data_IF_184348134304
#
_entry.id   IF_184348134304
#
_cell.length_a   1.000
_cell.length_b   1.000
_cell.length_c   1.000
_cell.angle_alpha   90.00
_cell.angle_beta   90.00
_cell.angle_gamma   90.00
#
_symmetry.space_group_name_H-M   'P 1'
#
loop_
_entity.id
_entity.type
_entity.pdbx_description
1 polymer ?
#
# COMPACT_ATOMS: atom_id res chain seq x y z
N UNK A 1 -3.69 13.05 -13.43
CA UNK A 1 -4.34 11.39 -12.98
C UNK A 1 -5.35 10.91 -13.24
N UNK A 2 -5.52 9.94 -13.36
CA UNK A 2 -6.95 9.64 -13.55
C UNK A 2 -7.38 8.97 -11.85
N UNK A 3 -8.86 9.35 -11.83
CA UNK A 3 -9.61 9.86 -10.82
C UNK A 3 -9.96 8.27 -9.69
N UNK A 4 -10.30 7.29 -10.73
CA UNK A 4 -10.95 5.80 -10.19
C UNK A 4 -10.77 4.79 -11.29
N UNK A 5 -10.93 3.95 -11.04
CA UNK A 5 -10.91 2.53 -12.08
C UNK A 5 -12.32 1.72 -11.77
N UNK A 6 -12.46 0.94 -12.75
CA UNK A 6 -13.62 -0.44 -12.61
C UNK A 6 -12.56 -1.36 -13.30
N UNK A 7 -12.61 -2.68 -12.78
CA UNK A 7 -11.94 -3.62 -12.72
C UNK A 7 -13.51 -4.79 -12.95
N UNK A 8 -13.39 -5.41 -13.79
CA UNK A 8 -14.07 -6.47 -14.68
C UNK A 8 -15.63 -6.13 -14.42
N UNK A 9 -16.29 -4.33 -14.56
CA UNK A 9 -17.08 -4.01 -14.10
C UNK A 9 -18.01 -4.38 -12.79
N UNK A 10 -17.33 -5.08 -11.71
CA UNK A 10 -17.36 -5.29 -10.26
C UNK A 10 -17.20 -4.70 -9.23
N UNK A 11 -15.37 -4.09 -9.50
CA UNK A 11 -15.06 -3.76 -8.25
C UNK A 11 -14.76 -1.92 -8.82
N UNK A 12 -15.14 -1.38 -8.43
CA UNK A 12 -15.05 0.26 -8.02
C UNK A 12 -13.80 0.80 -6.93
N UNK A 13 -12.58 1.33 -7.78
CA UNK A 13 -11.35 1.47 -7.17
C UNK A 13 -11.08 3.56 -6.99
N UNK A 14 -11.00 3.81 -5.88
CA UNK A 14 -10.84 5.47 -5.94
C UNK A 14 -10.25 5.57 -4.20
N UNK A 15 -9.61 6.65 -4.32
CA UNK A 15 -8.28 7.10 -3.19
C UNK A 15 -9.37 7.38 -1.79
N UNK A 16 -10.45 8.58 -2.06
CA UNK A 16 -11.13 8.53 -0.91
C UNK A 16 -12.33 7.65 -1.09
N UNK A 17 -13.83 7.95 -1.20
CA UNK A 17 -15.01 6.78 -1.31
C UNK A 17 -15.81 7.51 -1.80
N UNK A 18 -16.77 7.52 -1.59
CA UNK A 18 -18.24 7.94 -2.42
C UNK A 18 -18.75 9.28 -2.41
N UNK A 19 -19.38 9.74 -3.23
CA UNK A 19 -19.66 11.35 -3.10
C UNK A 19 -21.17 11.47 -3.36
N UNK A 20 -22.04 12.27 -2.19
CA UNK A 20 -23.42 12.51 -2.12
C UNK A 20 -24.69 12.38 -4.04
N UNK A 21 -23.12 13.30 -5.00
CA UNK A 21 -23.31 13.93 -5.97
C UNK A 21 -23.23 12.76 -7.41
N UNK A 22 -22.43 11.69 -6.81
CA UNK A 22 -22.32 10.57 -7.80
C UNK A 22 -23.37 9.83 -7.98
N UNK A 23 -23.87 9.59 -9.26
CA UNK A 23 -25.03 9.23 -9.71
C UNK A 23 -24.98 8.31 -10.78
N UNK A 24 -24.14 8.37 -11.26
CA UNK A 24 -23.24 7.35 -12.77
C UNK A 24 -21.44 7.29 -12.68
N UNK A 25 -21.04 6.44 -13.15
CA UNK A 25 -19.53 6.31 -13.30
C UNK A 25 -18.88 7.20 -14.29
N UNK A 26 -19.90 7.98 -15.50
CA UNK A 26 -19.60 8.30 -16.46
C UNK A 26 -19.68 9.62 -15.87
N UNK A 27 -19.87 10.25 -14.42
CA UNK A 27 -19.73 11.42 -14.06
C UNK A 27 -18.21 11.45 -13.98
N UNK A 28 -17.56 10.49 -13.64
CA UNK A 28 -16.13 10.74 -13.52
C UNK A 28 -15.58 10.24 -14.89
N UNK A 29 -16.02 9.92 -16.11
CA UNK A 29 -15.09 9.85 -16.98
C UNK A 29 -15.41 11.70 -17.83
N UNK A 30 -16.07 12.19 -17.51
CA UNK A 30 -16.44 13.61 -18.16
C UNK A 30 -15.45 14.71 -17.32
N UNK A 31 -15.05 14.39 -16.45
CA UNK A 31 -13.67 15.16 -15.70
C UNK A 31 -12.87 15.97 -16.63
N UNK A 32 -12.89 17.01 -17.13
CA UNK A 32 -11.60 17.45 -17.69
C UNK A 32 -10.74 17.55 -17.51
N UNK A 33 -9.34 17.05 -17.62
CA UNK A 33 -8.11 17.05 -17.21
C UNK A 33 -7.12 18.33 -18.04
N UNK A 34 -6.27 18.87 -17.64
CA UNK A 34 -5.88 19.28 -16.32
C UNK A 34 -6.91 20.26 -15.50
N UNK A 35 -7.08 19.42 -14.14
CA UNK A 35 -7.87 19.87 -13.61
C UNK A 35 -7.14 20.56 -11.78
N UNK A 36 -7.26 21.22 -11.16
CA UNK A 36 -7.27 21.36 -9.62
C UNK A 36 -8.07 20.80 -9.22
N UNK A 37 -7.95 20.45 -7.48
CA UNK A 37 -8.43 19.41 -7.05
C UNK A 37 -9.47 20.64 -6.06
N UNK A 38 -10.96 20.72 -6.39
CA UNK A 38 -11.59 22.03 -6.02
C UNK A 38 -11.90 21.91 -4.36
N UNK A 39 -12.31 22.46 -3.32
CA UNK A 39 -12.47 22.54 -1.76
C UNK A 39 -14.11 21.75 -1.54
N UNK A 40 -15.08 21.29 -2.72
CA UNK A 40 -15.65 20.89 -2.64
C UNK A 40 -16.44 20.22 -3.78
N UNK A 41 -17.39 19.37 -4.09
CA UNK A 41 -18.20 18.36 -5.17
C UNK A 41 -17.72 17.28 -5.62
N UNK A 42 -17.89 16.69 -6.52
CA UNK A 42 -17.71 15.59 -7.25
C UNK A 42 -16.35 15.24 -6.82
N UNK A 43 -15.02 15.67 -7.55
CA UNK A 43 -13.97 15.38 -7.51
C UNK A 43 -12.99 15.60 -5.65
N UNK A 44 -13.61 16.12 -5.08
CA UNK A 44 -13.42 16.30 -4.03
C UNK A 44 -13.60 14.91 -3.31
N UNK A 45 -14.88 14.72 -3.57
CA UNK A 45 -15.24 13.90 -2.13
C UNK A 45 -14.81 12.28 -2.94
N UNK A 46 -14.58 12.04 -4.38
CA UNK A 46 -13.60 10.62 -4.73
C UNK A 46 -12.59 11.00 -4.36
N UNK A 47 -11.93 12.06 -3.38
CA UNK A 47 -10.62 11.95 -3.07
C UNK A 47 -10.68 12.11 -1.71
N UNK A 48 -11.93 12.34 -1.23
CA UNK A 48 -11.41 13.13 0.23
C UNK A 48 -12.59 12.29 1.36
N UNK A 49 -13.39 11.60 0.66
CA UNK A 49 -14.76 11.08 1.96
C UNK A 49 -14.13 9.81 2.57
N UNK A 50 -14.55 9.14 3.43
CA UNK A 50 -14.86 8.19 4.59
C UNK A 50 -15.34 7.26 4.08
N UNK A 51 -15.41 6.01 4.68
CA UNK A 51 -16.65 5.31 5.48
C UNK A 51 -16.69 5.48 6.75
N UNK A 52 -18.02 5.23 7.60
CA UNK A 52 -18.06 5.54 8.93
C UNK A 52 -19.15 4.43 9.31
N UNK A 53 -19.01 3.70 10.01
CA UNK A 53 -20.14 2.73 10.51
C UNK A 53 -21.11 3.58 11.39
N UNK A 54 -20.60 4.50 12.02
CA UNK A 54 -22.09 4.83 12.98
C UNK A 54 -22.47 6.09 12.93
N UNK A 55 -22.55 6.65 11.48
CA UNK A 55 -23.22 7.06 10.60
C UNK A 55 -24.43 6.44 9.65
N UNK A 56 -25.24 7.08 9.44
CA UNK A 56 -26.23 6.63 9.10
C UNK A 56 -26.45 7.93 7.66
N UNK A 57 -26.26 7.34 6.32
CA UNK A 57 -26.47 8.57 5.49
C UNK A 57 -25.24 8.86 5.44
N UNK A 58 -25.07 10.32 5.12
CA UNK A 58 -24.10 11.24 5.07
C UNK A 58 -23.61 12.05 6.28
N UNK A 59 -22.58 12.65 6.33
CA UNK A 59 -22.15 13.60 7.83
C UNK A 59 -20.95 14.47 7.34
N UNK A 60 -20.18 15.13 7.62
CA UNK A 60 -19.53 16.16 7.66
C UNK A 60 -18.40 15.17 8.21
N UNK A 61 -17.01 15.66 7.20
CA UNK A 61 -16.28 14.79 7.90
C UNK A 61 -15.45 15.53 8.89
N UNK A 62 -14.85 14.95 9.81
CA UNK A 62 -14.14 15.49 11.15
C UNK A 62 -12.68 16.30 10.23
N UNK A 63 -12.55 15.57 9.32
CA UNK A 63 -10.88 16.19 8.44
C UNK A 63 -11.26 17.50 8.20
N UNK A 64 -12.38 18.18 7.99
CA UNK A 64 -12.53 19.45 7.28
C UNK A 64 -12.54 19.32 6.05
N UNK A 65 -13.12 17.98 5.07
CA UNK A 65 -13.14 18.58 4.35
C UNK A 65 -14.28 16.99 3.24
N UNK A 66 -15.00 17.38 2.54
CA UNK A 66 -15.63 15.97 1.75
C UNK A 66 -16.72 15.45 3.48
N UNK A 67 -17.37 14.67 3.07
CA UNK A 67 -17.98 13.62 3.90
C UNK A 67 -17.40 12.57 4.49
N UNK A 68 -18.13 11.88 5.11
CA UNK A 68 -18.09 10.91 5.71
C UNK A 68 -19.48 9.98 5.25
N UNK A 69 -19.47 8.63 5.26
CA UNK A 69 -20.81 7.71 4.76
C UNK A 69 -20.89 6.58 5.04
N UNK A 70 -22.25 6.59 5.78
CA UNK A 70 -22.92 4.85 5.91
C UNK A 70 -22.85 3.99 5.51
N UNK A 71 -22.87 2.59 6.10
CA UNK A 71 -22.98 1.22 5.26
C UNK A 71 -24.25 1.54 4.66
N UNK A 72 -26.02 1.87 5.05
CA UNK A 72 -26.69 2.17 3.92
C UNK A 72 -25.82 2.49 2.49
N UNK A 73 -25.63 3.90 2.64
CA UNK A 73 -24.80 4.81 1.49
C UNK A 73 -24.00 3.32 0.79
N UNK A 74 -23.27 3.34 1.07
CA UNK A 74 -22.00 2.39 0.26
C UNK A 74 -23.68 0.80 -0.15
N UNK A 75 -24.31 0.49 0.48
CA UNK A 75 -25.15 -0.67 0.03
C UNK A 75 -26.04 -0.17 -1.57
N UNK A 76 -26.48 1.03 -0.86
CA UNK A 76 -27.23 1.66 -2.20
C UNK A 76 -26.21 2.07 -3.41
N UNK A 77 -25.03 2.06 -3.06
CA UNK A 77 -23.97 2.46 -4.66
C UNK A 77 -24.18 1.24 -4.96
N UNK A 78 -23.26 0.82 -4.58
CA UNK A 78 -22.88 -1.17 -5.17
C UNK A 78 -24.25 -1.59 -5.72
N UNK A 79 -25.29 -1.73 -4.95
CA UNK A 79 -26.64 -1.84 -6.37
C UNK A 79 -27.45 -0.98 -7.00
N UNK A 80 -26.96 -0.02 -6.78
CA UNK A 80 -27.14 1.06 -7.58
C UNK A 80 -26.61 1.00 -9.35
N UNK A 81 -25.41 0.58 -8.88
CA UNK A 81 -23.97 0.59 -9.90
C UNK A 81 -23.90 -0.75 -10.22
N UNK A 82 -24.37 -1.90 -10.10
CA UNK A 82 -23.88 -2.97 -10.27
C UNK A 82 -22.93 -3.48 -10.00
N UNK A 83 -22.10 -3.24 -9.12
CA UNK A 83 -20.69 -3.61 -8.12
C UNK A 83 -21.20 -4.42 -6.74
N UNK A 84 -19.93 -4.98 -6.97
CA UNK A 84 -19.68 -5.88 -5.86
C UNK A 84 -19.13 -5.94 -4.80
N UNK A 85 -17.93 -4.55 -4.33
CA UNK A 85 -16.92 -4.19 -4.07
C UNK A 85 -16.37 -2.98 -4.16
N UNK A 86 -16.35 -1.70 -3.49
CA UNK A 86 -15.44 -0.52 -3.59
C UNK A 86 -13.97 -0.78 -3.03
N UNK A 87 -12.95 -0.46 -3.64
CA UNK A 87 -11.29 -0.96 -3.19
C UNK A 87 -11.14 0.60 -2.61
N UNK A 88 -11.03 1.36 -1.90
CA UNK A 88 -9.75 2.28 -1.42
C UNK A 88 -8.77 2.62 -0.63
N UNK A 89 -8.48 3.52 -0.28
CA UNK A 89 -6.91 3.48 0.53
C UNK A 89 -6.73 4.71 1.77
N UNK A 90 -6.46 5.87 1.99
CA UNK A 90 -6.58 6.65 2.19
C UNK A 90 -6.99 7.31 3.95
N UNK A 91 -7.30 5.90 4.49
CA UNK A 91 -7.24 5.72 6.25
C UNK A 91 -6.07 4.72 6.51
N UNK A 92 -5.11 5.06 7.27
CA UNK A 92 -4.13 4.28 7.99
C UNK A 92 -4.94 2.71 8.61
N UNK A 93 -5.00 1.76 8.27
CA UNK A 93 -5.33 0.37 8.97
C UNK A 93 -5.03 -0.37 9.51
N UNK A 94 -4.62 -1.14 10.79
CA UNK A 94 -3.97 -2.12 11.81
C UNK A 94 -3.13 -2.72 10.87
N UNK A 95 -3.80 -3.97 10.15
CA UNK A 95 -3.41 -5.07 9.15
C UNK A 95 -2.86 -4.70 7.68
N UNK A 96 -2.96 -2.80 7.18
CA UNK A 96 -2.96 -2.65 6.09
C UNK A 96 -4.10 -3.00 5.21
N UNK A 97 -5.13 -3.38 5.62
CA UNK A 97 -6.44 -3.59 5.23
C UNK A 97 -7.56 -3.76 6.13
N UNK A 98 -8.85 -3.43 5.65
CA UNK A 98 -9.85 -3.44 6.44
C UNK A 98 -10.97 -3.15 5.69
N UNK A 99 -11.97 -4.43 6.13
CA UNK A 99 -13.52 -4.56 5.45
C UNK A 99 -14.43 -3.64 6.00
N UNK A 100 -15.52 -3.27 5.44
CA UNK A 100 -16.76 -2.02 6.01
C UNK A 100 -17.63 -2.75 4.96
N UNK A 101 -18.93 -2.75 5.44
CA UNK A 101 -20.29 -2.92 5.44
C UNK A 101 -20.80 -4.43 4.68
N UNK A 102 -20.29 -5.07 5.27
CA UNK A 102 -20.23 -6.96 4.80
C UNK A 102 -19.25 -7.09 3.90
N UNK A 103 -18.41 -6.38 4.16
CA UNK A 103 -17.48 -6.80 2.85
C UNK A 103 -17.53 -5.77 1.24
N UNK A 104 -18.84 -5.02 1.58
CA UNK A 104 -18.58 -3.95 0.20
C UNK A 104 -17.94 -2.98 0.22
N UNK A 105 -17.21 -2.79 1.23
CA UNK A 105 -15.92 -1.53 0.68
C UNK A 105 -14.67 -2.51 1.69
N UNK A 106 -13.04 -2.15 0.84
CA UNK A 106 -12.36 -2.38 1.82
C UNK A 106 -11.16 -1.65 1.59
N UNK A 107 -10.71 -0.53 2.47
CA UNK A 107 -10.04 -0.27 2.70
C UNK A 107 -8.59 -0.91 2.62
N UNK A 108 -7.15 -0.44 1.98
CA UNK A 108 -6.43 -0.85 1.46
C UNK A 108 -5.00 0.37 1.95
N UNK A 109 -4.42 0.02 2.22
CA UNK A 109 -3.10 1.00 2.97
C UNK A 109 -1.80 0.32 2.86
N UNK A 110 -0.93 0.53 2.18
CA UNK A 110 0.30 0.36 1.56
C UNK A 110 1.86 0.56 2.45
N UNK A 111 1.75 1.53 3.13
CA UNK A 111 2.38 2.50 4.06
C UNK A 111 2.89 1.43 5.38
N UNK A 112 3.62 0.47 5.80
CA UNK A 112 3.59 0.05 7.14
C UNK A 112 4.84 1.37 7.91
N UNK A 113 4.08 1.05 9.11
CA UNK A 113 4.68 1.90 10.09
C UNK A 113 4.62 3.22 9.81
N UNK A 114 3.42 3.68 9.43
CA UNK A 114 2.98 5.09 8.89
C UNK A 114 3.78 5.79 9.73
N UNK A 115 4.32 7.23 9.12
CA UNK A 115 4.85 8.31 9.78
C UNK A 115 5.86 8.18 10.69
N UNK A 116 6.32 6.91 11.00
CA UNK A 116 6.71 6.25 12.15
C UNK A 116 6.42 6.05 13.73
N UNK A 117 5.07 6.60 13.56
CA UNK A 117 4.47 6.97 14.77
C UNK A 117 3.26 5.84 14.98
N UNK A 118 2.53 5.09 13.64
CA UNK A 118 1.65 3.68 13.85
C UNK A 118 2.74 2.52 13.74
N UNK A 119 2.07 1.72 14.02
CA UNK A 119 2.49 0.26 14.17
C UNK A 119 1.85 -0.67 12.95
N UNK A 120 1.46 -0.19 12.27
CA UNK A 120 0.56 -0.51 11.06
C UNK A 120 0.92 -1.59 10.23
N UNK A 121 0.56 -2.58 9.71
CA UNK A 121 1.20 -3.36 8.47
C UNK A 121 0.81 -2.40 6.96
N UNK A 122 1.25 -2.74 6.12
CA UNK A 122 1.25 -2.33 4.61
C UNK A 122 0.64 -3.80 3.99
N UNK A 123 -0.79 -3.19 3.13
CA UNK A 123 -1.25 -4.78 2.72
C UNK A 123 -1.10 -4.36 1.21
N UNK A 124 -1.34 -4.93 0.15
CA UNK A 124 -1.67 -5.33 -1.69
C UNK A 124 -2.63 -6.37 -1.23
N UNK A 125 -3.68 -5.78 -2.03
CA UNK A 125 -4.82 -6.96 -2.78
C UNK A 125 -4.36 -7.55 -4.14
N UNK A 126 -4.46 -8.47 -4.23
CA UNK A 126 -4.35 -9.18 -5.33
C UNK A 126 -6.07 -9.43 -5.78
N UNK A 127 -6.09 -9.16 -7.21
CA UNK A 127 -7.23 -9.50 -7.82
C UNK A 127 -7.48 -10.73 -9.02
N UNK A 128 -7.59 -12.25 -8.72
CA UNK A 128 -7.30 -12.74 -9.95
C UNK A 128 -8.12 -12.71 -11.10
N UNK A 129 -8.60 -13.64 -11.99
CA UNK A 129 -9.54 -13.94 -13.09
C UNK A 129 -10.24 -14.27 -13.16
N UNK A 130 -11.00 -14.53 -11.79
CA UNK A 130 -11.82 -15.33 -11.05
C UNK A 130 -12.66 -14.21 -9.87
N UNK A 131 -11.79 -12.82 -9.98
CA UNK A 131 -12.22 -12.22 -9.24
C UNK A 131 -12.44 -12.40 -7.37
N UNK A 132 -11.15 -13.13 -7.40
CA UNK A 132 -11.01 -14.28 -5.89
C UNK A 132 -10.07 -12.82 -5.27
N UNK A 133 -10.27 -12.34 -4.51
CA UNK A 133 -9.55 -11.18 -4.10
C UNK A 133 -8.48 -11.64 -2.51
N UNK A 134 -7.04 -11.51 -2.90
CA UNK A 134 -6.07 -12.12 -1.63
C UNK A 134 -5.68 -10.53 -1.61
N UNK A 135 -4.90 -11.14 -0.11
CA UNK A 135 -3.89 -9.91 0.72
C UNK A 135 -2.62 -10.69 0.67
N UNK A 136 -1.60 -9.54 0.40
CA UNK A 136 -0.28 -10.04 1.14
C UNK A 136 -0.04 -8.27 1.99
N UNK A 137 0.52 -9.24 3.32
CA UNK A 137 0.93 -8.30 4.24
C UNK A 137 2.08 -8.35 4.05
N UNK A 138 2.72 -6.95 4.59
CA UNK A 138 4.21 -6.30 4.88
C UNK A 138 4.00 -5.89 6.39
N UNK A 139 4.29 -6.83 7.38
CA UNK A 139 4.35 -6.31 8.69
C UNK A 139 5.54 -5.02 8.81
N UNK A 140 6.09 -4.34 9.31
CA UNK A 140 6.79 -3.10 10.37
C UNK A 140 7.65 -4.12 10.89
N UNK A 141 9.28 -3.34 10.16
CA UNK A 141 10.04 -4.13 10.83
C UNK A 141 9.91 -4.13 12.04
N UNK A 142 10.26 -4.94 12.97
CA UNK A 142 10.66 -4.81 14.23
C UNK A 142 12.16 -4.37 14.66
N UNK A 143 12.65 -3.21 15.73
CA UNK A 143 14.08 -3.26 16.05
C UNK A 143 14.89 -4.13 16.05
N UNK A 144 14.31 -5.23 16.63
CA UNK A 144 14.70 -6.63 16.85
C UNK A 144 15.21 -7.61 15.64
N UNK A 145 14.67 -7.56 14.33
CA UNK A 145 14.62 -8.19 13.06
C UNK A 145 15.42 -7.06 12.41
N UNK A 146 16.07 -5.45 12.86
CA UNK A 146 16.79 -5.01 11.96
C UNK A 146 18.04 -5.45 12.27
N UNK A 147 18.32 -5.48 14.23
CA UNK A 147 19.40 -5.27 14.24
C UNK A 147 20.23 -6.95 14.73
N UNK A 148 19.44 -8.35 14.04
CA UNK A 148 19.79 -9.32 13.85
C UNK A 148 19.91 -9.61 12.23
N UNK A 149 19.59 -9.07 11.20
CA UNK A 149 19.89 -8.55 10.03
C UNK A 149 21.17 -8.12 9.87
N UNK A 150 20.88 -7.19 10.55
CA UNK A 150 22.49 -5.88 10.88
C UNK A 150 23.89 -7.05 11.39
N UNK A 151 23.04 -7.20 12.58
CA UNK A 151 24.65 -8.45 12.91
C UNK A 151 24.29 -9.60 12.37
N UNK A 152 23.79 -10.56 11.58
CA UNK A 152 24.21 -11.18 10.36
C UNK A 152 24.71 -11.17 9.11
N UNK A 153 24.41 -9.59 8.94
CA UNK A 153 25.35 -9.44 7.85
C UNK A 153 26.46 -9.14 8.21
N UNK A 154 26.81 -8.00 9.09
CA UNK A 154 28.43 -7.84 9.87
C UNK A 154 29.41 -9.00 9.59
N UNK A 155 28.46 -10.10 10.55
CA UNK A 155 29.24 -11.12 10.72
C UNK A 155 29.72 -11.78 9.54
N UNK A 156 29.16 -12.12 8.32
CA UNK A 156 29.02 -12.70 7.58
C UNK A 156 30.09 -11.97 6.43
N UNK A 157 30.03 -10.57 6.56
CA UNK A 157 31.25 -9.78 6.08
C UNK A 157 32.30 -10.06 6.60
N UNK A 158 32.58 -10.01 8.03
CA UNK A 158 33.93 -10.24 8.42
C UNK A 158 34.32 -11.68 8.61
N UNK A 159 33.58 -12.55 7.96
CA UNK A 159 33.82 -14.14 7.60
C UNK A 159 34.64 -14.44 6.60
N UNK A 160 34.16 -13.23 5.90
CA UNK A 160 34.62 -13.10 4.52
C UNK A 160 35.77 -12.88 3.69
N UNK A 161 35.57 -11.27 5.16
CA UNK A 161 37.63 -11.09 5.49
C UNK A 161 38.18 -11.63 6.07
N UNK A 162 37.84 -12.41 6.56
CA UNK A 162 38.49 -13.52 6.98
C UNK A 162 39.19 -14.56 6.00
N UNK A 163 38.42 -15.10 5.91
CA UNK A 163 38.44 -16.01 4.63
C UNK A 163 39.62 -15.84 3.75
N UNK A 164 39.31 -14.72 3.16
CA UNK A 164 40.46 -13.97 2.22
C UNK A 164 41.47 -13.64 2.92
N UNK A 165 41.87 -12.86 4.14
CA UNK A 165 42.75 -13.03 4.62
C UNK A 165 43.45 -14.45 4.51
N UNK A 166 42.81 -15.50 5.00
CA UNK A 166 43.50 -16.80 5.42
C UNK A 166 44.37 -17.28 3.93
N UNK A 167 43.69 -16.97 2.88
CA UNK A 167 43.50 -17.40 1.89
C UNK A 167 45.12 -16.23 1.11
N UNK A 168 45.26 -14.98 1.19
CA UNK A 168 46.44 -14.19 1.13
C UNK A 168 47.31 -14.73 2.28
N UNK A 169 47.15 -15.30 3.21
CA UNK A 169 48.46 -15.94 3.75
C UNK A 169 48.95 -17.05 3.43
N UNK A 170 48.15 -18.05 2.71
CA UNK A 170 48.19 -19.15 2.28
C UNK A 170 49.30 -19.31 1.33
N UNK A 171 49.25 -18.14 0.44
CA UNK A 171 50.10 -17.94 -0.58
C UNK A 171 51.07 -17.43 -0.69
N UNK A 172 51.56 -16.87 0.28
CA UNK A 172 53.24 -16.59 0.82
C UNK A 172 53.86 -18.33 0.66
N UNK A 173 54.12 -18.80 0.17
CA UNK A 173 54.98 -19.73 -0.03
C UNK A 173 56.56 -19.01 -0.67
N UNK A 174 57.69 -19.25 -0.18
CA UNK A 174 59.02 -18.38 -0.42
C UNK A 174 59.73 -19.02 -1.24
N UNK A 175 59.37 -18.31 -2.95
CA UNK A 175 60.11 -18.90 -3.64
C UNK A 175 61.77 -19.16 -4.00
N UNK A 176 62.04 -20.09 -3.51
CA UNK A 176 63.41 -20.42 -3.40
C UNK A 176 64.37 -19.78 -4.87
N UNK A 177 65.17 -18.36 -4.68
CA UNK A 177 66.29 -18.03 -5.51
C UNK A 177 67.04 -18.74 -6.08
N UNK A 178 66.39 -19.42 -7.18
CA UNK A 178 67.96 -20.10 -7.70
C UNK A 178 69.08 -19.06 -8.33
N UNK A 179 69.70 -19.07 -8.12
CA UNK A 179 71.59 -18.31 -8.41
C UNK A 179 72.21 -19.25 -9.99
N UNK A 180 71.95 -18.56 -10.89
CA UNK A 180 73.16 -19.00 -11.84
C UNK A 180 72.80 -17.76 -12.77
N UNK A 181 74.31 -17.26 -13.17
CA UNK A 181 75.31 -17.36 -13.31
C UNK A 181 75.82 -16.91 -14.59
N UNK A 182 76.37 -15.52 -14.54
CA UNK A 182 77.13 -15.21 -15.71
C UNK A 182 78.31 -15.56 -15.80
N UNK A 183 78.89 -16.48 -16.97
CA UNK A 183 80.21 -16.61 -17.46
C UNK A 183 80.03 -17.61 -18.70
#
# INVERSE_FOLDING_TARGET
>A
MPVAALIDNKIFCCHGGLSPTLRSLDQLKRISRPCDIQETGLLCDILWSDPDASVVGWAPNERGVSYVFGVDVLAQFLQRMDLDIVVRGHQVVEDGYEFFGRRGLVTVFSAPNYCGEFDNAGAVMNVDENLLCSFQILKPSTDAVTKEKQNNLANGLATLVNIKLVEQQQNKQPQRRFRRGML
#
